data_IF_492397046856
#
_entry.id   IF_492397046856
#
_cell.length_a   1.000
_cell.length_b   1.000
_cell.length_c   1.000
_cell.angle_alpha   90.00
_cell.angle_beta   90.00
_cell.angle_gamma   90.00
#
_symmetry.space_group_name_H-M   'P 1'
#
loop_
_entity.id
_entity.type
_entity.pdbx_description
1 polymer ?
#
# COMPACT_ATOMS: atom_id res chain seq x y z
N UNK A 1 3.12 -25.13 20.76
CA UNK A 1 2.47 -24.25 19.96
C UNK A 1 0.85 -25.01 19.22
N UNK A 2 -0.16 -25.08 19.60
CA UNK A 2 -1.31 -25.56 19.11
C UNK A 2 -1.58 -25.10 17.88
N UNK A 3 -2.35 -26.02 17.11
CA UNK A 3 -2.11 -25.90 15.66
C UNK A 3 -3.20 -24.61 15.19
N UNK A 4 -4.11 -24.38 16.13
CA UNK A 4 -5.27 -23.11 16.08
C UNK A 4 -4.67 -21.58 16.14
N UNK A 5 -3.32 -21.84 17.24
CA UNK A 5 -2.96 -20.29 17.42
C UNK A 5 -2.11 -20.54 15.97
N UNK A 6 -1.29 -21.11 15.47
CA UNK A 6 -0.41 -20.89 14.33
C UNK A 6 -1.33 -20.46 13.17
N UNK A 7 -2.55 -21.03 12.98
CA UNK A 7 -3.45 -20.75 11.67
C UNK A 7 -4.16 -18.95 12.32
N UNK A 8 -4.18 -19.02 13.46
CA UNK A 8 -5.09 -17.65 13.67
C UNK A 8 -3.67 -16.57 13.67
N UNK A 9 -2.65 -17.06 13.67
CA UNK A 9 -1.47 -16.17 13.85
C UNK A 9 -1.31 -15.71 11.96
N UNK A 10 -1.81 -16.61 11.38
CA UNK A 10 -1.38 -16.84 10.02
C UNK A 10 -2.93 -15.86 9.48
N UNK A 11 -3.59 -16.07 9.89
CA UNK A 11 -4.65 -14.46 9.62
C UNK A 11 -4.85 -13.49 9.79
N UNK A 12 -4.21 -13.16 10.94
CA UNK A 12 -3.55 -11.72 11.53
C UNK A 12 -2.96 -11.40 10.79
N UNK A 13 -2.11 -11.71 10.19
CA UNK A 13 -0.51 -11.56 9.62
C UNK A 13 -0.98 -11.35 8.58
N UNK A 14 -1.98 -12.05 7.38
CA UNK A 14 -2.68 -11.90 6.41
C UNK A 14 -3.48 -10.78 6.27
N UNK A 15 -4.54 -10.43 7.29
CA UNK A 15 -5.11 -8.82 7.43
C UNK A 15 -4.40 -7.65 7.67
N UNK A 16 -3.66 -7.89 8.23
CA UNK A 16 -2.62 -6.65 8.05
C UNK A 16 -1.56 -6.32 6.92
N UNK A 17 -1.19 -7.51 6.10
CA UNK A 17 -0.75 -7.35 5.04
C UNK A 17 -2.24 -6.53 3.96
N UNK A 18 -2.83 -7.20 3.99
CA UNK A 18 -4.13 -6.41 3.51
C UNK A 18 -4.27 -5.11 3.30
N UNK A 19 -4.40 -4.77 4.83
CA UNK A 19 -4.47 -3.30 5.29
C UNK A 19 -3.51 -2.85 4.62
N UNK A 20 -1.89 -2.99 5.00
CA UNK A 20 -0.84 -2.41 4.63
C UNK A 20 -0.74 -2.32 3.15
N UNK A 21 -0.98 -2.99 2.19
CA UNK A 21 -1.30 -3.26 0.62
C UNK A 21 -1.67 -1.99 0.26
N UNK A 22 -3.30 -1.98 0.95
CA UNK A 22 -4.01 -0.88 0.50
C UNK A 22 -3.44 0.67 0.86
N UNK A 23 -2.62 1.00 1.39
CA UNK A 23 -2.04 1.89 1.99
C UNK A 23 -1.01 2.43 0.99
N UNK A 24 0.04 1.03 0.37
CA UNK A 24 0.80 1.31 -0.22
C UNK A 24 0.15 1.97 -1.56
N UNK A 25 -0.93 1.33 -2.24
CA UNK A 25 -1.89 1.72 -3.16
C UNK A 25 -2.37 3.26 -2.95
N UNK A 26 -2.70 3.47 -2.09
CA UNK A 26 -3.18 4.89 -1.77
C UNK A 26 -1.86 6.02 -1.74
N UNK A 27 -0.64 5.47 -1.31
CA UNK A 27 0.57 6.40 -2.00
C UNK A 27 0.85 6.35 -3.18
N UNK A 28 0.79 5.47 -3.52
CA UNK A 28 1.56 5.19 -5.53
C UNK A 28 0.31 6.13 -5.87
N UNK A 29 -1.07 5.81 -5.85
CA UNK A 29 -2.07 6.89 -6.60
C UNK A 29 -1.48 8.38 -6.11
N UNK A 30 -0.97 8.76 -5.07
CA UNK A 30 -0.50 10.08 -4.59
C UNK A 30 0.93 10.24 -5.39
N UNK A 31 1.90 9.45 -5.36
CA UNK A 31 2.56 9.46 -5.63
C UNK A 31 2.49 10.60 -7.25
N UNK A 32 2.41 9.37 -7.97
CA UNK A 32 1.81 9.64 -9.46
C UNK A 32 0.76 10.82 -10.17
N UNK A 33 0.22 11.07 -9.01
CA UNK A 33 -0.48 12.25 -9.31
C UNK A 33 0.22 13.47 -9.31
N UNK A 34 1.39 13.64 -8.25
CA UNK A 34 2.32 14.44 -7.93
C UNK A 34 3.55 14.89 -9.22
N UNK A 35 3.96 13.36 -9.46
CA UNK A 35 4.52 13.20 -10.61
C UNK A 35 3.90 13.96 -11.85
N UNK A 36 2.74 13.98 -12.40
CA UNK A 36 2.13 14.05 -13.10
C UNK A 36 1.97 15.57 -13.00
N UNK A 37 1.53 16.36 -11.89
CA UNK A 37 1.37 18.18 -11.85
C UNK A 37 3.00 18.42 -12.08
N UNK A 38 4.02 17.71 -11.83
CA UNK A 38 5.24 18.50 -11.90
C UNK A 38 5.77 18.17 -13.04
N UNK A 39 5.20 17.31 -13.89
CA UNK A 39 5.73 17.24 -15.06
C UNK A 39 5.12 18.14 -16.07
N UNK A 40 3.43 18.69 -15.97
CA UNK A 40 3.00 19.97 -16.51
C UNK A 40 3.66 20.55 -16.66
N UNK A 41 4.20 21.58 -14.62
CA UNK A 41 4.69 22.59 -14.70
C UNK A 41 5.94 22.78 -15.22
N UNK A 42 6.66 21.52 -15.29
CA UNK A 42 8.02 21.76 -16.41
C UNK A 42 7.68 21.43 -17.59
N UNK A 43 6.50 21.55 -18.24
CA UNK A 43 6.00 21.32 -19.54
C UNK A 43 6.09 22.40 -20.27
N UNK A 44 5.99 23.38 -19.37
CA UNK A 44 5.55 25.00 -20.08
C UNK A 44 6.75 25.90 -20.40
N UNK A 45 7.66 24.90 -19.85
CA UNK A 45 8.50 25.77 -19.78
C UNK A 45 10.25 25.16 -20.96
#
# INVERSE_FOLDING_TARGET
MLFHDIERSILELTLRKSDLQKEIDEIDLQIAFLCEQKKEAQGDS
#
